data_IF_091313402492
#
_entry.id   IF_091313402492
#
_cell.length_a   1.000
_cell.length_b   1.000
_cell.length_c   1.000
_cell.angle_alpha   90.00
_cell.angle_beta   90.00
_cell.angle_gamma   90.00
#
_symmetry.space_group_name_H-M   'P 1'
#
loop_
_entity.id
_entity.type
_entity.pdbx_description
1 polymer ?
#
# COMPACT_ATOMS: atom_id res chain seq x y z
N UNK A 1 -2.23 -16.14 -67.02
CA UNK A 1 -1.46 -16.84 -65.94
C UNK A 1 -1.27 -15.65 -64.61
N UNK A 2 -1.91 -15.74 -63.29
CA UNK A 2 -1.45 -15.05 -62.70
C UNK A 2 -0.85 -13.81 -61.85
N UNK A 3 -1.52 -12.85 -61.38
CA UNK A 3 -2.09 -13.00 -60.36
C UNK A 3 -2.63 -11.91 -59.37
N UNK A 4 -3.25 -12.25 -58.66
CA UNK A 4 -4.59 -11.07 -57.80
C UNK A 4 -3.10 -10.54 -56.86
N UNK A 5 -3.05 -9.32 -56.51
CA UNK A 5 -2.76 -8.65 -55.04
C UNK A 5 -3.80 -7.95 -54.63
N UNK A 6 -3.99 -8.58 -53.62
CA UNK A 6 -4.73 -7.98 -52.51
C UNK A 6 -4.08 -7.59 -51.23
N UNK A 7 -4.06 -6.54 -51.30
CA UNK A 7 -3.85 -5.39 -50.60
C UNK A 7 -4.29 -5.86 -49.16
N UNK A 8 -4.38 -6.49 -48.12
CA UNK A 8 -4.64 -6.06 -46.77
C UNK A 8 -3.64 -5.10 -46.13
N UNK A 9 -4.13 -3.89 -46.02
CA UNK A 9 -3.76 -2.90 -45.31
C UNK A 9 -4.41 -3.03 -43.49
N UNK A 10 -3.89 -3.97 -42.94
CA UNK A 10 -3.75 -4.18 -41.55
C UNK A 10 -4.31 -3.02 -40.47
N UNK A 11 -5.41 -3.01 -40.04
CA UNK A 11 -6.01 -2.14 -38.62
C UNK A 11 -5.08 -2.51 -37.40
N UNK A 12 -4.52 -1.81 -36.87
CA UNK A 12 -3.84 -1.98 -35.31
C UNK A 12 -4.57 -1.16 -34.80
N UNK A 13 -6.32 -1.50 -33.76
CA UNK A 13 -6.65 -1.00 -32.65
C UNK A 13 -7.12 -1.61 -31.67
N UNK A 14 -7.37 -2.73 -32.12
CA UNK A 14 -7.91 -3.84 -31.21
C UNK A 14 -7.96 -5.22 -30.05
N UNK A 15 -5.82 -5.00 -29.89
CA UNK A 15 -5.39 -5.91 -28.75
C UNK A 15 -5.11 -5.90 -27.78
N UNK A 16 -5.45 -4.13 -27.16
CA UNK A 16 -5.29 -3.58 -25.55
C UNK A 16 -6.38 -3.70 -24.86
N UNK A 17 -7.84 -3.77 -25.52
CA UNK A 17 -9.00 -4.09 -24.66
C UNK A 17 -9.32 -5.42 -23.91
N UNK A 18 -8.69 -5.97 -25.10
CA UNK A 18 -8.74 -7.99 -25.12
C UNK A 18 -7.61 -8.45 -23.88
N UNK A 19 -7.09 -7.79 -23.83
CA UNK A 19 -5.66 -8.28 -23.06
C UNK A 19 -6.08 -7.65 -21.29
N UNK A 20 -6.98 -6.58 -21.28
CA UNK A 20 -7.01 -5.54 -20.13
C UNK A 20 -8.25 -6.49 -19.64
N UNK A 21 -9.49 -7.09 -20.15
CA UNK A 21 -10.51 -7.08 -19.64
C UNK A 21 -10.10 -8.82 -19.74
N UNK A 22 -8.93 -9.81 -20.06
CA UNK A 22 -8.12 -11.38 -19.86
C UNK A 22 -7.88 -11.28 -18.70
N UNK A 23 -7.20 -10.10 -18.14
CA UNK A 23 -6.69 -9.66 -16.94
C UNK A 23 -7.48 -9.30 -15.70
N UNK A 24 -8.66 -8.52 -16.19
CA UNK A 24 -9.52 -8.44 -15.27
C UNK A 24 -10.20 -9.88 -14.79
N UNK A 25 -10.81 -10.81 -15.31
CA UNK A 25 -11.27 -12.00 -15.39
C UNK A 25 -10.42 -12.35 -14.40
N UNK A 26 -8.74 -13.04 -14.74
CA UNK A 26 -7.80 -13.50 -13.92
C UNK A 26 -7.48 -12.86 -12.30
N UNK A 27 -8.06 -11.62 -12.69
CA UNK A 27 -7.45 -11.50 -11.11
C UNK A 27 -8.70 -11.86 -10.21
N UNK A 28 -9.99 -12.67 -10.98
CA UNK A 28 -10.78 -12.84 -9.56
C UNK A 28 -10.91 -14.03 -10.14
N UNK A 29 -9.92 -15.32 -11.10
CA UNK A 29 -10.29 -16.84 -11.33
C UNK A 29 -10.04 -17.56 -9.90
N UNK A 30 -10.57 -18.34 -9.92
CA UNK A 30 -11.08 -19.45 -9.07
C UNK A 30 -9.52 -20.03 -8.67
N UNK A 31 -8.65 -20.19 -9.55
CA UNK A 31 -6.81 -20.69 -9.11
C UNK A 31 -5.89 -19.39 -8.59
N UNK A 32 -5.61 -19.67 -6.75
CA UNK A 32 -4.79 -19.07 -6.40
C UNK A 32 -3.52 -18.71 -7.40
N UNK A 33 -3.09 -19.77 -7.85
CA UNK A 33 -2.16 -19.08 -8.86
C UNK A 33 -2.34 -18.55 -10.02
N UNK A 34 -2.99 -18.09 -10.75
CA UNK A 34 -3.84 -17.21 -11.78
C UNK A 34 -3.70 -15.87 -10.85
N UNK A 35 -4.71 -16.13 -9.83
CA UNK A 35 -4.98 -14.43 -9.06
C UNK A 35 -3.64 -13.79 -9.03
N UNK A 36 -2.69 -14.79 -8.44
CA UNK A 36 -1.43 -14.28 -7.92
C UNK A 36 -0.75 -13.67 -9.24
N UNK A 37 -0.56 -14.51 -10.17
CA UNK A 37 0.35 -14.01 -11.49
C UNK A 37 -0.28 -12.56 -12.22
N UNK A 38 -1.75 -12.51 -12.16
CA UNK A 38 -2.85 -11.42 -12.47
C UNK A 38 -2.36 -10.57 -11.95
N UNK A 39 -2.16 -9.95 -10.30
CA UNK A 39 -1.80 -8.89 -9.88
C UNK A 39 -0.02 -8.49 -10.25
N UNK A 40 0.67 -9.31 -10.51
CA UNK A 40 2.41 -9.19 -10.97
C UNK A 40 2.07 -8.86 -12.22
N UNK A 41 1.42 -9.22 -13.05
CA UNK A 41 0.98 -8.48 -14.40
C UNK A 41 0.27 -7.37 -14.00
N UNK A 42 -0.51 -6.67 -13.65
CA UNK A 42 -1.26 -5.72 -13.25
C UNK A 42 -0.45 -4.60 -12.72
N UNK A 43 0.41 -5.17 -11.72
CA UNK A 43 1.59 -3.91 -11.12
C UNK A 43 2.20 -3.79 -12.48
N UNK A 44 2.78 -4.87 -13.29
CA UNK A 44 3.92 -4.60 -14.71
C UNK A 44 2.98 -3.48 -15.23
N UNK A 45 1.89 -3.51 -15.52
CA UNK A 45 1.08 -2.54 -16.54
C UNK A 45 0.95 -1.22 -16.11
N UNK A 46 0.61 -0.81 -14.80
CA UNK A 46 0.49 0.44 -13.95
C UNK A 46 1.73 1.01 -13.93
N UNK A 47 3.17 0.10 -14.08
CA UNK A 47 4.15 0.73 -13.77
C UNK A 47 4.98 1.48 -15.30
N UNK A 48 4.33 0.59 -16.34
CA UNK A 48 4.19 1.40 -17.83
C UNK A 48 3.08 2.09 -18.15
N UNK A 49 2.21 2.86 -17.51
CA UNK A 49 2.00 3.97 -17.85
C UNK A 49 0.94 3.70 -18.56
N UNK A 50 -0.05 2.56 -18.51
CA UNK A 50 -0.64 2.36 -19.74
C UNK A 50 -2.50 3.51 -19.47
N UNK A 51 -2.78 4.41 -20.35
CA UNK A 51 -3.59 5.10 -19.93
C UNK A 51 -4.98 4.40 -19.92
N UNK A 52 -5.40 3.16 -20.75
CA UNK A 52 -6.30 2.46 -20.29
C UNK A 52 -6.96 1.66 -19.00
N UNK A 53 -5.94 1.82 -18.15
CA UNK A 53 -5.87 1.41 -16.67
C UNK A 53 -6.74 2.40 -16.13
N UNK A 54 -6.09 3.58 -16.48
CA UNK A 54 -6.28 4.27 -14.95
C UNK A 54 -7.81 4.85 -15.56
N UNK A 55 -8.72 4.47 -16.46
CA UNK A 55 -9.57 4.94 -17.22
C UNK A 55 -11.24 3.57 -16.12
N UNK A 56 -10.80 2.46 -16.00
CA UNK A 56 -10.68 1.01 -15.00
C UNK A 56 -10.09 1.28 -13.16
N UNK A 57 -10.14 2.68 -13.15
CA UNK A 57 -9.41 2.94 -11.57
C UNK A 57 -9.94 2.41 -10.84
N UNK A 58 -11.43 2.37 -10.59
CA UNK A 58 -12.10 1.89 -9.34
C UNK A 58 -12.37 0.52 -9.26
N UNK A 59 -12.56 -0.51 -10.17
CA UNK A 59 -12.48 -1.76 -10.63
C UNK A 59 -10.92 -2.54 -10.48
N UNK A 60 -10.11 -1.84 -10.46
CA UNK A 60 -9.00 -2.22 -9.97
C UNK A 60 -8.42 -2.09 -8.25
N UNK A 61 -8.85 -0.84 -8.03
CA UNK A 61 -8.80 -0.26 -6.38
C UNK A 61 -9.74 -1.72 -5.85
N UNK A 62 -11.60 -2.04 -6.35
CA UNK A 62 -11.79 -2.89 -5.98
C UNK A 62 -11.28 -4.68 -6.10
N UNK A 63 -10.34 -5.08 -7.30
CA UNK A 63 -9.71 -6.01 -7.56
C UNK A 63 -8.86 -6.22 -6.18
N UNK A 64 -7.66 -5.20 -6.16
CA UNK A 64 -6.98 -5.03 -5.19
C UNK A 64 -7.57 -5.17 -3.90
N UNK A 65 -8.53 -4.59 -3.73
CA UNK A 65 -8.70 -4.67 -2.29
C UNK A 65 -9.63 -5.71 -1.87
N UNK A 66 -10.35 -7.07 -2.99
CA UNK A 66 -10.43 -8.09 -2.54
C UNK A 66 -9.01 -8.98 -2.45
N UNK A 67 -8.25 -8.84 -3.30
CA UNK A 67 -6.66 -9.38 -3.61
C UNK A 67 -6.51 -8.96 -2.05
N UNK A 68 -6.30 -8.12 -1.16
CA UNK A 68 -5.47 -8.06 -0.21
C UNK A 68 -6.58 -8.91 1.12
N UNK A 69 -7.36 -9.15 1.03
CA UNK A 69 -7.83 -10.26 1.93
C UNK A 69 -8.21 -11.27 1.23
N UNK A 70 -7.53 -11.81 0.50
CA UNK A 70 -7.29 -13.19 0.37
C UNK A 70 -6.51 -14.28 0.83
N UNK A 71 -7.30 -15.52 1.24
CA UNK A 71 -6.30 -16.00 2.39
C UNK A 71 -4.57 -16.33 2.20
N UNK A 72 -4.68 -16.41 0.99
CA UNK A 72 -3.19 -16.94 -0.07
C UNK A 72 -2.41 -16.16 -0.15
N UNK A 73 -0.90 -16.33 0.85
CA UNK A 73 -0.37 -15.03 0.87
C UNK A 73 0.82 -14.35 -0.23
N UNK A 74 0.43 -15.52 -0.91
CA UNK A 74 1.28 -15.40 -2.51
C UNK A 74 0.34 -14.15 -3.34
N UNK A 75 -1.54 -14.42 -3.37
CA UNK A 75 -2.22 -13.41 -3.54
C UNK A 75 -2.40 -11.76 -2.77
N UNK A 76 -2.67 -11.97 -1.36
CA UNK A 76 -2.34 -10.65 -0.92
C UNK A 76 -0.99 -10.36 -1.13
N UNK A 77 -0.07 -10.64 -1.07
CA UNK A 77 1.88 -10.18 -1.18
C UNK A 77 1.45 -9.59 -2.71
N UNK A 78 1.15 -9.52 -4.04
CA UNK A 78 1.22 -9.60 -5.14
C UNK A 78 0.05 -8.29 -5.29
N UNK A 79 -1.12 -8.69 -4.51
CA UNK A 79 -2.30 -7.17 -4.89
C UNK A 79 -1.70 -5.91 -3.87
N UNK A 80 -0.98 -6.48 -2.46
CA UNK A 80 -0.47 -5.09 -2.04
C UNK A 80 0.83 -4.29 -3.13
N UNK A 81 1.73 -5.25 -3.19
CA UNK A 81 2.60 -4.43 -4.66
C UNK A 81 1.99 -3.83 -5.30
N UNK A 82 0.88 -3.95 -5.67
CA UNK A 82 -0.20 -3.73 -7.68
C UNK A 82 -1.12 -2.35 -6.72
N UNK A 83 -1.13 -2.41 -5.44
CA UNK A 83 -1.76 -1.34 -4.72
C UNK A 83 -1.20 -0.05 -4.18
N UNK A 84 0.11 -0.58 -4.07
CA UNK A 84 1.14 0.10 -4.06
C UNK A 84 1.57 1.14 -5.16
N UNK A 85 1.77 0.68 -5.90
CA UNK A 85 1.91 1.42 -7.29
C UNK A 85 0.76 2.36 -7.95
N UNK A 86 -0.43 1.65 -7.78
CA UNK A 86 -1.81 2.56 -7.95
C UNK A 86 -2.22 3.38 -6.95
N UNK A 87 -2.03 3.85 -6.01
CA UNK A 87 -2.22 4.44 -4.71
C UNK A 87 -0.50 5.59 -5.13
N UNK A 88 0.48 5.55 -5.84
CA UNK A 88 1.05 6.44 -5.92
C UNK A 88 1.32 7.30 -6.95
N UNK A 89 0.08 7.10 -8.37
CA UNK A 89 -0.27 7.50 -9.32
C UNK A 89 -0.91 8.67 -9.40
N UNK A 90 -1.84 8.68 -7.83
CA UNK A 90 -2.42 9.61 -7.45
C UNK A 90 -2.94 9.62 -6.03
N UNK A 91 -1.79 10.28 -5.93
CA UNK A 91 -1.08 10.44 -3.74
C UNK A 91 -2.52 11.07 -3.29
N UNK A 92 -3.05 12.35 -4.22
CA UNK A 92 -3.94 13.07 -3.73
C UNK A 92 -5.14 13.07 -3.21
N UNK A 93 -5.46 11.90 -3.98
CA UNK A 93 -6.95 10.79 -3.68
C UNK A 93 -7.02 9.65 -3.29
N UNK A 94 -6.04 8.86 -3.29
CA UNK A 94 -5.68 7.62 -3.01
C UNK A 94 -5.04 7.46 -1.89
N UNK A 95 -4.26 8.38 -1.76
CA UNK A 95 -3.71 8.22 0.20
C UNK A 95 -4.78 8.40 1.29
N UNK A 96 -5.45 9.50 0.88
CA UNK A 96 -6.70 9.82 2.21
C UNK A 96 -7.64 8.33 1.78
N UNK A 97 -8.27 8.13 0.36
CA UNK A 97 -9.08 6.95 0.53
C UNK A 97 -8.44 5.40 1.63
N UNK A 98 -6.93 5.67 0.91
CA UNK A 98 -6.31 4.16 1.79
C UNK A 98 -6.63 4.38 3.30
N UNK A 99 -6.42 5.95 3.93
CA UNK A 99 -6.40 6.06 5.32
C UNK A 99 -7.71 5.97 5.77
N UNK A 100 -8.47 6.23 5.13
CA UNK A 100 -9.67 6.33 5.38
C UNK A 100 -10.35 4.39 5.27
N UNK A 101 -9.78 3.61 4.01
CA UNK A 101 -10.17 2.26 4.64
C UNK A 101 -9.26 1.51 5.89
N UNK A 102 -8.52 2.22 6.45
CA UNK A 102 -7.51 1.58 7.56
C UNK A 102 -8.54 1.60 9.07
N UNK A 103 -9.51 2.77 8.80
CA UNK A 103 -10.23 3.38 9.46
C UNK A 103 -11.59 2.70 9.80
N UNK A 104 -11.98 1.90 8.62
CA UNK A 104 -13.47 1.37 8.37
C UNK A 104 -13.59 -0.27 9.92
N UNK A 105 -14.23 -0.20 10.45
CA UNK A 105 -14.52 -1.12 11.77
C UNK A 105 -14.89 -1.96 10.98
N UNK A 106 -15.38 -2.57 10.17
CA UNK A 106 -15.48 -3.91 9.59
C UNK A 106 -14.35 -4.77 8.81
N UNK A 107 -13.18 -4.01 8.50
CA UNK A 107 -12.17 -5.08 7.92
C UNK A 107 -11.99 -6.15 9.13
N UNK A 108 -11.38 -6.81 8.60
CA UNK A 108 -10.85 -7.78 9.15
C UNK A 108 -9.08 -7.49 9.98
N UNK A 109 -8.71 -8.00 10.87
CA UNK A 109 -7.22 -7.71 11.53
C UNK A 109 -6.13 -7.55 9.90
N UNK A 110 -6.52 -8.98 9.48
CA UNK A 110 -5.10 -9.07 8.14
C UNK A 110 -5.55 -8.05 7.16
N UNK A 111 -6.71 -8.01 6.81
CA UNK A 111 -6.73 -6.47 6.00
C UNK A 111 -6.35 -5.54 6.29
N UNK A 112 -6.21 -4.75 7.88
CA UNK A 112 -5.97 -3.59 8.05
C UNK A 112 -4.14 -3.74 8.40
N UNK A 113 -3.81 -5.19 8.46
CA UNK A 113 -2.43 -5.22 8.48
C UNK A 113 -1.85 -4.89 6.98
N UNK A 114 -2.30 -5.74 5.74
CA UNK A 114 -2.11 -5.38 4.67
C UNK A 114 -2.38 -4.23 4.45
N UNK A 115 -3.03 -3.19 4.69
CA UNK A 115 -3.20 -1.98 4.15
C UNK A 115 -2.32 -0.92 4.86
N UNK A 116 -2.03 -1.49 6.50
CA UNK A 116 -0.72 -0.85 6.62
C UNK A 116 0.48 -0.62 5.82
N UNK A 117 0.61 -1.92 5.57
CA UNK A 117 2.13 -2.28 4.60
C UNK A 117 1.87 -1.52 3.11
N UNK A 118 0.93 -1.84 2.48
CA UNK A 118 0.26 -0.21 1.16
C UNK A 118 1.30 0.63 2.05
N UNK A 119 0.00 1.33 2.87
CA UNK A 119 0.48 2.59 3.39
C UNK A 119 2.34 2.98 3.81
N UNK A 120 2.77 2.40 4.28
CA UNK A 120 4.35 2.35 4.68
C UNK A 120 5.16 2.58 2.99
N UNK A 121 5.07 1.15 2.57
CA UNK A 121 5.48 1.10 0.97
C UNK A 121 5.38 1.71 0.03
N UNK A 122 3.76 3.10 0.11
CA UNK A 122 3.46 3.92 -0.47
C UNK A 122 4.60 4.75 -0.14
N UNK A 123 4.86 5.37 0.74
CA UNK A 123 5.62 6.32 1.94
C UNK A 123 6.83 6.29 1.67
N UNK A 124 7.68 5.08 1.52
CA UNK A 124 9.11 4.43 1.29
C UNK A 124 9.04 5.08 -0.28
N UNK A 125 8.27 5.04 -1.47
CA UNK A 125 8.34 4.43 -2.49
C UNK A 125 8.15 6.29 -3.04
N UNK A 126 7.59 7.34 -2.94
CA UNK A 126 7.40 8.63 -2.98
C UNK A 126 8.68 9.15 -2.21
N UNK A 127 9.67 8.83 -1.24
CA UNK A 127 10.97 9.37 -0.79
C UNK A 127 10.21 10.74 -0.27
N UNK A 128 11.48 11.86 -0.94
CA UNK A 128 11.39 13.44 -0.82
C UNK A 128 9.46 14.33 -0.81
N UNK A 129 8.67 13.27 -1.38
CA UNK A 129 7.29 14.07 -1.28
C UNK A 129 6.80 13.56 0.05
N UNK A 130 7.28 12.50 0.79
CA UNK A 130 6.40 11.75 1.98
C UNK A 130 5.46 13.02 3.11
N UNK A 131 7.50 13.52 3.22
CA UNK A 131 6.88 14.92 4.26
C UNK A 131 5.36 15.96 3.98
N UNK A 132 5.22 16.11 2.98
CA UNK A 132 3.49 16.46 2.28
C UNK A 132 2.50 15.92 2.85
N UNK A 133 2.60 14.53 3.00
CA UNK A 133 1.46 13.79 3.66
C UNK A 133 2.01 12.98 5.13
N UNK A 134 2.65 13.71 6.00
CA UNK A 134 3.42 13.36 6.93
C UNK A 134 1.99 13.04 8.21
N UNK A 135 0.96 14.19 7.90
CA UNK A 135 -0.34 14.17 9.13
C UNK A 135 -1.45 12.95 8.94
N UNK A 136 -1.45 12.77 7.63
CA UNK A 136 -2.12 11.83 7.43
C UNK A 136 -1.63 10.34 7.60
N UNK A 137 -0.23 10.51 7.06
CA UNK A 137 0.07 9.23 7.32
C UNK A 137 0.25 8.49 8.93
N UNK A 138 0.98 9.28 9.88
CA UNK A 138 1.26 9.58 11.02
C UNK A 138 0.13 9.36 11.60
N UNK A 139 -1.27 10.46 11.67
CA UNK A 139 -2.59 9.79 12.36
C UNK A 139 -3.18 8.57 11.49
N UNK A 140 -2.97 8.00 10.69
CA UNK A 140 -3.40 6.54 10.12
C UNK A 140 -2.84 5.41 11.43
N UNK A 141 -1.22 5.88 11.54
CA UNK A 141 -1.26 4.83 12.70
C UNK A 141 -1.30 5.31 13.82
N UNK A 142 -1.35 6.49 14.74
CA UNK A 142 -1.46 7.04 15.80
C UNK A 142 -3.10 6.36 16.34
N UNK A 143 -3.85 6.15 15.39
CA UNK A 143 -5.43 5.70 15.31
C UNK A 143 -5.43 4.60 15.31
N UNK A 144 -4.66 3.63 14.73
CA UNK A 144 -4.95 2.28 14.89
C UNK A 144 -3.96 1.73 16.13
N UNK A 145 -3.10 2.53 16.54
CA UNK A 145 -2.53 2.24 17.81
C UNK A 145 -2.94 2.54 18.97
N UNK A 146 -4.41 2.67 18.89
CA UNK A 146 -5.52 2.82 20.34
C UNK A 146 -6.59 1.63 19.99
N UNK A 147 -5.92 1.09 19.10
CA UNK A 147 -7.39 -0.20 18.35
C UNK A 147 -7.32 -0.99 19.69
N UNK A 148 -8.39 -1.95 19.91
CA UNK A 148 -9.08 -2.57 21.13
C UNK A 148 -8.24 -4.49 20.96
N UNK A 149 -7.54 -4.72 19.46
CA UNK A 149 -7.08 -5.96 19.17
C UNK A 149 -5.71 -5.42 19.40
N UNK A 150 -4.43 -6.21 19.95
CA UNK A 150 -3.31 -6.10 20.20
C UNK A 150 -2.13 -6.48 19.24
N UNK A 151 -2.53 -7.42 18.40
CA UNK A 151 -2.11 -7.77 16.80
C UNK A 151 -1.85 -6.07 15.94
N UNK A 152 -3.18 -5.19 15.97
CA UNK A 152 -3.18 -3.80 14.87
C UNK A 152 -2.91 -3.07 16.18
N UNK A 153 -2.79 -2.79 17.09
CA UNK A 153 -1.62 -1.66 17.87
C UNK A 153 -0.19 -2.24 17.86
N UNK A 154 0.16 -3.44 17.91
CA UNK A 154 1.45 -4.17 17.50
C UNK A 154 1.99 -3.30 16.03
N UNK A 155 1.26 -3.51 15.21
CA UNK A 155 1.81 -3.41 13.81
C UNK A 155 1.52 -2.17 13.45
N UNK A 156 0.42 -1.00 13.92
CA UNK A 156 0.75 0.20 14.19
C UNK A 156 1.89 1.30 14.49
N UNK A 157 2.32 0.51 15.56
CA UNK A 157 3.29 1.09 16.21
C UNK A 157 4.34 0.94 15.47
N UNK A 158 4.65 -0.45 15.10
CA UNK A 158 5.89 -0.54 14.02
C UNK A 158 5.86 -0.12 13.12
N UNK A 159 5.27 0.14 12.26
CA UNK A 159 4.67 1.05 11.40
C UNK A 159 4.89 2.62 11.60
N UNK A 160 4.24 3.16 12.87
CA UNK A 160 4.97 4.00 12.95
C UNK A 160 6.38 4.66 13.42
N UNK A 161 7.08 3.91 14.02
CA UNK A 161 8.50 3.79 14.37
C UNK A 161 8.82 3.96 12.83
N UNK A 162 9.07 3.14 11.92
CA UNK A 162 9.39 3.10 10.42
C UNK A 162 9.35 4.20 9.94
N UNK A 163 7.87 4.85 9.93
CA UNK A 163 7.13 6.23 8.84
C UNK A 163 8.25 7.11 9.62
N UNK A 164 8.11 7.18 10.91
CA UNK A 164 8.81 8.56 11.44
C UNK A 164 10.57 8.42 11.83
N UNK A 165 10.94 7.30 11.10
CA UNK A 165 12.51 7.04 10.98
C UNK A 165 12.70 7.25 9.52
N UNK A 166 11.71 7.16 8.74
CA UNK A 166 11.98 7.56 7.21
C UNK A 166 11.75 9.36 6.64
N UNK A 167 10.88 9.94 7.77
CA UNK A 167 10.38 10.84 7.70
C UNK A 167 11.50 11.99 8.15
N UNK A 168 12.47 11.37 9.13
CA UNK A 168 13.35 12.16 10.01
C UNK A 168 13.27 13.38 10.48
N UNK A 169 13.66 14.40 10.29
CA UNK A 169 13.61 15.69 11.21
C UNK A 169 12.12 16.25 10.63
N UNK A 170 11.20 15.48 9.45
CA UNK A 170 9.93 16.22 8.84
C UNK A 170 8.84 15.87 9.73
N UNK A 171 8.99 15.01 11.22
CA UNK A 171 8.05 14.52 12.02
C UNK A 171 7.95 15.72 13.12
N UNK A 172 8.87 16.61 12.89
CA UNK A 172 9.16 17.43 14.37
C UNK A 172 8.00 17.94 14.78
N UNK A 173 7.27 18.48 13.96
CA UNK A 173 6.08 19.27 14.37
C UNK A 173 5.12 18.49 15.45
N UNK A 174 5.37 17.31 15.12
CA UNK A 174 3.55 16.25 16.01
C UNK A 174 5.32 15.01 16.80
N UNK A 175 6.06 15.73 16.89
CA UNK A 175 6.70 14.32 17.70
C UNK A 175 6.30 14.43 19.08
N UNK A 176 5.73 15.72 20.37
CA UNK A 176 5.00 15.50 21.13
C UNK A 176 3.61 14.24 21.22
N UNK A 177 3.25 14.07 20.34
CA UNK A 177 2.25 13.30 20.11
C UNK A 177 2.67 11.65 19.91
N UNK A 178 3.50 11.56 18.82
CA UNK A 178 4.44 10.42 18.59
C UNK A 178 4.60 10.07 20.19
N UNK A 179 5.84 10.66 20.81
CA UNK A 179 6.67 10.11 22.29
C UNK A 179 5.46 9.99 23.19
N UNK A 180 4.35 10.68 23.39
CA UNK A 180 3.00 10.26 24.09
C UNK A 180 2.65 9.47 23.43
N UNK A 181 2.08 9.41 22.59
CA UNK A 181 1.43 7.82 22.64
C UNK A 181 2.53 6.47 22.47
N UNK A 182 4.13 6.63 22.14
CA UNK A 182 4.88 5.44 22.54
C UNK A 182 4.69 5.20 23.74
N UNK A 183 4.91 6.31 24.37
CA UNK A 183 5.23 5.93 26.00
C UNK A 183 3.86 5.90 26.82
N UNK A 184 2.94 5.76 26.13
CA UNK A 184 1.87 4.53 26.61
C UNK A 184 1.90 3.32 26.64
N UNK A 185 2.05 2.77 25.23
CA UNK A 185 2.15 2.04 24.54
C UNK A 185 3.61 0.89 25.10
N UNK A 186 5.07 1.22 25.95
CA UNK A 186 5.58 0.98 26.60
C UNK A 186 5.28 0.50 27.84
N UNK A 187 3.89 0.90 28.31
CA UNK A 187 3.34 0.55 29.34
C UNK A 187 1.99 -0.16 28.76
N UNK A 188 1.85 -1.05 27.31
CA UNK A 188 0.72 -1.78 27.18
C UNK A 188 1.06 -3.22 28.00
N UNK A 189 -0.81 -4.06 28.54
CA UNK A 189 -0.75 -4.98 29.01
C UNK A 189 -0.16 -6.27 27.92
N UNK A 190 -0.26 -6.23 26.79
CA UNK A 190 0.71 -7.29 25.71
C UNK A 190 1.91 -6.99 25.78
N UNK A 191 3.00 -7.71 25.82
CA UNK A 191 4.39 -7.66 26.01
C UNK A 191 5.07 -7.24 24.69
N UNK A 192 3.81 -7.93 23.67
CA UNK A 192 4.74 -7.73 22.37
C UNK A 192 4.48 -5.89 21.87
N UNK A 193 3.34 -5.59 22.17
CA UNK A 193 3.40 -4.18 21.96
C UNK A 193 4.06 -3.26 22.84
N UNK A 194 4.35 -4.02 23.92
CA UNK A 194 5.15 -2.96 24.06
C UNK A 194 6.84 -2.71 23.84
N UNK A 195 7.11 -4.20 23.13
CA UNK A 195 7.94 -4.31 22.67
C UNK A 195 8.23 -3.64 21.35
N UNK A 196 7.58 -4.04 20.59
CA UNK A 196 7.61 -3.21 19.17
C UNK A 196 7.65 -1.63 19.48
N UNK A 197 6.80 -1.12 20.72
CA UNK A 197 6.94 0.13 20.82
C UNK A 197 8.14 0.86 21.26
N UNK A 198 9.14 -0.44 22.27
CA UNK A 198 10.27 0.27 22.48
C UNK A 198 11.48 0.20 20.97
N UNK A 199 11.07 -1.01 20.09
CA UNK A 199 11.78 -0.79 19.39
C UNK A 199 11.82 0.36 18.30
N UNK A 200 10.72 1.22 17.98
CA UNK A 200 9.79 1.80 16.97
C UNK A 200 10.64 2.84 17.59
N UNK A 201 11.05 3.34 19.04
CA UNK A 201 11.83 4.76 19.43
C UNK A 201 12.94 4.18 18.97
N UNK A 202 13.75 2.88 19.08
CA UNK A 202 14.77 3.20 18.13
C UNK A 202 15.14 2.88 17.25
N UNK A 203 14.24 2.76 16.17
CA UNK A 203 14.13 3.22 14.64
C UNK A 203 13.93 4.82 14.70
N UNK A 204 12.94 5.40 15.31
CA UNK A 204 13.15 6.97 15.22
C UNK A 204 14.68 7.52 15.51
N UNK A 205 15.10 7.11 16.34
CA UNK A 205 16.47 7.75 16.87
C UNK A 205 17.23 7.56 15.56
N UNK A 206 17.60 6.12 15.48
CA UNK A 206 18.30 5.74 13.84
C UNK A 206 18.25 6.23 12.79
N UNK A 207 16.93 6.49 12.40
CA UNK A 207 16.12 7.38 11.20
C UNK A 207 16.70 8.71 11.44
N UNK A 208 16.24 9.53 12.46
CA UNK A 208 17.15 10.95 12.71
C UNK A 208 18.40 10.94 12.62
N UNK A 209 19.47 10.04 13.28
CA UNK A 209 21.21 10.40 13.44
C UNK A 209 21.32 9.79 11.82
N UNK A 210 20.91 9.15 11.06
CA UNK A 210 21.21 8.56 9.31
C UNK A 210 20.78 10.37 8.71
N UNK A 211 20.00 11.15 9.22
CA UNK A 211 19.80 12.38 8.22
C UNK A 211 20.69 13.52 8.88
N UNK A 212 21.62 13.27 10.13
CA UNK A 212 22.26 14.05 10.47
C UNK A 212 24.02 14.22 9.69
N UNK A 213 24.21 13.02 9.47
CA UNK A 213 25.48 12.60 8.45
C UNK A 213 25.40 12.93 6.91
N UNK A 214 24.10 12.93 6.70
CA UNK A 214 23.81 13.49 4.69
C UNK A 214 23.78 14.46 4.55
#
# INVERSE_FOLDING_TARGET
TAGVAAQSSGVPSATGSTEFEQLLCELHDGMTPIRGHAFIQLRRRLLQNSAELWQQRDKLLEACHGGIQDEDSCVYLSAIQALSVLVEKDLNHLLPWLAEQLSLEQLSVEARLNLGEVLLRVTKNIGDIAPKYRNLLLNSFLCAAKHSDQVIRCSAVSNLGELCGKLGYSFVPITQEILNCLRGLTRDPDAIVCHASVLALGRIIEGMSQKIFQ
#
